data_IF_713319455869
#
_entry.id   IF_713319455869
#
_cell.length_a   1.000
_cell.length_b   1.000
_cell.length_c   1.000
_cell.angle_alpha   90.00
_cell.angle_beta   90.00
_cell.angle_gamma   90.00
#
_symmetry.space_group_name_H-M   'P 1'
#
loop_
_entity.id
_entity.type
_entity.pdbx_description
1 polymer ?
#
# COMPACT_ATOMS: atom_id res chain seq x y z
N UNK A 1 -19.66 -26.89 -66.33
CA UNK A 1 -20.93 -27.10 -64.99
C UNK A 1 -20.24 -27.89 -63.98
N UNK A 2 -19.38 -27.10 -62.93
CA UNK A 2 -18.95 -28.28 -62.04
C UNK A 2 -18.86 -26.51 -61.19
N UNK A 3 -19.59 -26.97 -59.58
CA UNK A 3 -19.81 -26.31 -58.50
C UNK A 3 -19.38 -26.54 -57.61
N UNK A 4 -18.01 -25.98 -57.65
CA UNK A 4 -17.26 -26.17 -56.25
C UNK A 4 -17.76 -25.66 -54.80
N UNK A 5 -18.81 -26.22 -54.10
CA UNK A 5 -18.84 -25.76 -52.54
C UNK A 5 -17.51 -25.18 -51.93
N UNK A 6 -16.98 -24.68 -51.25
CA UNK A 6 -16.07 -24.31 -50.31
C UNK A 6 -17.02 -24.40 -48.89
N UNK A 7 -17.01 -25.32 -48.22
CA UNK A 7 -17.19 -25.32 -46.53
C UNK A 7 -15.90 -24.21 -45.80
N UNK A 8 -16.82 -23.34 -45.69
CA UNK A 8 -16.20 -22.46 -44.53
C UNK A 8 -16.53 -23.02 -42.88
N UNK A 9 -15.64 -23.55 -43.10
CA UNK A 9 -15.58 -24.36 -41.34
C UNK A 9 -15.41 -23.21 -40.51
N UNK A 10 -16.23 -22.27 -39.71
CA UNK A 10 -15.62 -21.02 -38.92
C UNK A 10 -15.79 -22.24 -37.33
N UNK A 11 -14.36 -21.90 -37.40
CA UNK A 11 -13.62 -22.79 -36.49
C UNK A 11 -13.88 -21.42 -35.16
N UNK A 12 -15.11 -21.35 -34.57
CA UNK A 12 -14.67 -20.34 -33.52
C UNK A 12 -13.59 -20.94 -32.25
N UNK A 13 -12.59 -20.47 -32.57
CA UNK A 13 -11.64 -20.55 -31.63
C UNK A 13 -12.18 -19.71 -30.08
N UNK A 14 -12.91 -20.18 -29.59
CA UNK A 14 -12.84 -19.43 -27.99
C UNK A 14 -12.38 -18.39 -27.73
N UNK A 15 -11.98 -17.48 -28.10
CA UNK A 15 -10.70 -16.63 -27.44
C UNK A 15 -10.29 -16.77 -26.32
N UNK A 16 -9.46 -18.02 -25.54
CA UNK A 16 -8.57 -17.53 -24.21
C UNK A 16 -8.51 -16.01 -24.32
N UNK A 17 -8.89 -15.32 -23.56
CA UNK A 17 -9.28 -13.85 -22.78
C UNK A 17 -7.95 -14.51 -22.12
N UNK A 18 -6.92 -14.63 -21.90
CA UNK A 18 -5.60 -14.55 -20.97
C UNK A 18 -5.84 -13.84 -19.84
N UNK A 19 -6.35 -14.02 -18.70
CA UNK A 19 -6.48 -13.31 -17.68
C UNK A 19 -5.35 -12.11 -17.20
N UNK A 20 -4.72 -11.21 -17.87
CA UNK A 20 -4.27 -10.84 -17.56
C UNK A 20 -3.63 -9.79 -16.29
N UNK A 21 -4.74 -10.20 -15.15
CA UNK A 21 -5.21 -9.79 -14.03
C UNK A 21 -4.35 -10.69 -13.14
N UNK A 22 -3.99 -11.98 -13.37
CA UNK A 22 -3.31 -12.89 -12.81
C UNK A 22 -1.85 -12.51 -12.69
N UNK A 23 -1.80 -12.14 -13.79
CA UNK A 23 -0.08 -11.82 -14.03
C UNK A 23 0.39 -10.12 -13.73
N UNK A 24 -0.40 -9.50 -13.51
CA UNK A 24 -0.76 -7.93 -12.88
C UNK A 24 -0.36 -8.19 -11.76
N UNK A 25 -1.11 -9.06 -10.87
CA UNK A 25 -1.04 -8.99 -9.47
C UNK A 25 -0.19 -10.25 -8.92
N UNK A 26 0.62 -11.29 -9.59
CA UNK A 26 1.10 -11.99 -9.06
C UNK A 26 2.19 -11.71 -8.22
N UNK A 27 2.91 -10.47 -9.00
CA UNK A 27 3.88 -9.54 -7.96
C UNK A 27 3.70 -9.31 -6.52
N UNK A 28 2.42 -8.91 -6.22
CA UNK A 28 1.93 -8.58 -4.81
C UNK A 28 2.18 -8.88 -3.79
N UNK A 29 3.07 -8.44 -3.15
CA UNK A 29 3.72 -9.35 -1.82
C UNK A 29 2.51 -9.72 -1.18
N UNK A 30 2.37 -10.79 -0.47
CA UNK A 30 1.31 -11.97 -0.15
C UNK A 30 1.08 -11.46 0.96
N UNK A 31 2.32 -11.17 1.76
CA UNK A 31 2.30 -10.53 3.11
C UNK A 31 1.41 -8.94 3.41
N UNK A 32 1.26 -8.54 2.20
CA UNK A 32 0.47 -6.93 2.08
C UNK A 32 -0.73 -7.50 2.30
N UNK A 33 -1.01 -6.72 3.35
CA UNK A 33 -2.67 -6.95 3.94
C UNK A 33 -3.42 -5.70 3.61
N UNK A 34 -2.95 -4.73 4.01
CA UNK A 34 -4.23 -3.24 4.29
C UNK A 34 -3.13 -2.05 3.23
N UNK A 35 -3.28 -1.44 2.39
CA UNK A 35 -3.14 -0.27 1.87
C UNK A 35 -4.21 0.75 1.80
N UNK A 36 -3.66 2.11 2.33
CA UNK A 36 -4.25 3.20 2.30
C UNK A 36 -3.91 3.98 1.08
N UNK A 37 -4.57 5.20 0.16
CA UNK A 37 -3.90 6.11 -0.13
C UNK A 37 -4.46 7.45 -0.01
N UNK A 38 -4.02 8.63 0.23
CA UNK A 38 -4.98 9.75 0.62
C UNK A 38 -3.42 11.01 1.11
N UNK A 39 -4.15 11.76 1.63
CA UNK A 39 -2.96 13.09 1.67
C UNK A 39 -2.65 13.56 0.79
N UNK A 40 -2.31 14.72 1.33
CA UNK A 40 -1.69 15.34 0.57
C UNK A 40 -0.05 15.77 0.81
N UNK A 41 1.09 16.06 0.00
CA UNK A 41 2.32 16.40 0.31
C UNK A 41 2.67 17.48 -0.95
N UNK A 42 3.37 18.40 -0.71
CA UNK A 42 4.41 18.81 -2.06
C UNK A 42 5.51 19.55 -0.95
N UNK A 43 6.82 18.99 -1.91
CA UNK A 43 7.62 19.48 -1.47
C UNK A 43 8.99 19.92 -2.62
N UNK A 44 9.46 21.50 -3.05
CA UNK A 44 9.91 21.57 -4.11
C UNK A 44 8.81 22.02 -5.13
N UNK A 45 8.76 21.42 -6.16
CA UNK A 45 8.48 21.49 -7.68
C UNK A 45 7.33 20.19 -7.67
N UNK A 46 7.43 19.20 -6.86
CA UNK A 46 6.84 18.00 -6.75
C UNK A 46 4.95 17.83 -5.92
N UNK A 47 4.85 17.54 -6.46
CA UNK A 47 3.25 17.29 -5.18
C UNK A 47 2.62 15.81 -5.31
N UNK A 48 2.02 15.04 -4.59
CA UNK A 48 1.74 14.14 -4.46
C UNK A 48 0.67 13.66 -3.37
N UNK A 49 0.43 12.41 -3.25
CA UNK A 49 -0.18 11.74 -2.00
C UNK A 49 0.65 10.59 -1.38
N UNK A 50 -0.13 10.33 -0.14
CA UNK A 50 1.04 9.38 0.85
C UNK A 50 0.32 7.75 0.30
N UNK A 51 1.26 6.91 0.75
CA UNK A 51 0.53 5.79 0.48
C UNK A 51 0.95 4.83 1.76
N UNK A 52 -0.08 4.37 2.55
CA UNK A 52 0.45 3.82 4.00
C UNK A 52 -0.11 2.20 3.48
N UNK A 53 1.14 1.74 3.73
CA UNK A 53 1.16 0.03 3.45
C UNK A 53 1.24 -1.37 4.91
N UNK A 54 0.10 -1.61 5.34
CA UNK A 54 0.48 -2.63 6.36
C UNK A 54 1.16 -3.83 5.79
N UNK A 55 1.98 -4.64 5.85
CA UNK A 55 2.31 -5.96 5.79
C UNK A 55 2.32 -6.85 7.09
N UNK A 56 1.89 -7.84 7.10
CA UNK A 56 2.31 -8.24 8.29
C UNK A 56 1.65 -9.97 8.31
N UNK A 57 2.17 -10.71 9.07
CA UNK A 57 1.89 -11.93 9.33
C UNK A 57 2.17 -12.84 10.70
N UNK A 58 2.37 -14.11 10.46
CA UNK A 58 2.61 -14.92 11.90
C UNK A 58 1.48 -15.58 12.44
N UNK A 59 1.83 -16.75 12.61
CA UNK A 59 0.77 -18.17 12.91
C UNK A 59 0.77 -17.97 14.35
N UNK A 60 1.69 -18.20 15.14
CA UNK A 60 1.92 -18.31 16.90
C UNK A 60 2.12 -16.59 17.58
N UNK A 61 2.61 -15.91 16.66
CA UNK A 61 2.76 -14.25 16.97
C UNK A 61 2.60 -13.63 16.01
N UNK A 62 1.77 -13.03 16.06
CA UNK A 62 1.33 -12.22 14.86
C UNK A 62 1.78 -10.86 14.79
N UNK A 63 2.70 -10.23 13.82
CA UNK A 63 3.73 -9.03 13.43
C UNK A 63 2.89 -8.40 12.54
N UNK A 64 2.73 -7.17 12.44
CA UNK A 64 2.74 -5.60 12.01
C UNK A 64 3.94 -5.25 11.87
N UNK A 65 4.20 -4.57 10.52
CA UNK A 65 4.45 -3.73 10.07
C UNK A 65 4.00 -2.60 8.68
N UNK A 66 5.22 -1.09 9.51
CA UNK A 66 4.33 0.04 8.30
C UNK A 66 5.32 0.28 7.30
N UNK A 67 4.76 0.71 6.28
CA UNK A 67 5.59 1.58 5.26
C UNK A 67 4.95 2.37 4.60
N UNK A 68 5.80 3.75 4.73
CA UNK A 68 4.72 4.91 3.98
C UNK A 68 5.47 5.06 2.52
N UNK A 69 4.68 5.36 1.64
CA UNK A 69 5.31 6.13 0.20
C UNK A 69 4.61 7.38 0.01
N UNK A 70 5.49 8.37 -0.50
CA UNK A 70 5.30 9.19 -1.35
C UNK A 70 4.94 9.62 -2.75
N UNK A 71 4.09 9.27 -2.96
CA UNK A 71 3.80 8.98 -4.78
C UNK A 71 3.26 10.24 -5.45
N UNK A 72 4.24 10.50 -6.01
CA UNK A 72 3.89 11.91 -7.04
C UNK A 72 2.21 11.87 -7.85
N UNK A 73 1.53 12.68 -7.66
CA UNK A 73 0.85 12.91 -8.87
C UNK A 73 1.35 12.42 -10.58
N UNK A 74 0.36 11.49 -11.26
CA UNK A 74 0.47 11.09 -12.58
C UNK A 74 0.38 12.27 -13.15
N UNK A 75 0.02 11.87 -14.55
CA UNK A 75 -0.83 12.88 -15.67
C UNK A 75 -1.57 12.34 -16.30
N UNK A 76 -2.57 12.72 -17.72
CA UNK A 76 -3.45 11.98 -18.22
C UNK A 76 -2.36 11.08 -19.15
N UNK A 77 -0.69 11.37 -19.77
CA UNK A 77 0.20 10.09 -20.09
C UNK A 77 0.67 9.68 -19.27
N UNK A 78 0.96 10.15 -17.75
CA UNK A 78 1.40 9.31 -17.08
C UNK A 78 1.23 8.61 -15.95
N UNK A 79 1.69 7.09 -15.38
CA UNK A 79 1.08 7.10 -13.92
C UNK A 79 1.91 8.01 -12.80
N UNK A 80 0.81 7.81 -12.12
CA UNK A 80 1.81 7.92 -10.71
C UNK A 80 3.20 7.28 -9.93
N UNK A 81 3.97 7.83 -9.80
CA UNK A 81 4.92 7.18 -9.49
C UNK A 81 5.59 7.06 -7.75
N UNK A 82 5.93 6.59 -7.75
CA UNK A 82 6.44 6.09 -6.22
C UNK A 82 8.26 6.79 -6.11
N UNK A 83 8.41 8.30 -5.24
CA UNK A 83 9.28 8.26 -5.34
C UNK A 83 10.35 8.18 -4.10
N UNK A 84 9.70 7.64 -3.20
CA UNK A 84 9.99 7.08 -1.66
C UNK A 84 9.44 6.09 -1.01
N UNK A 85 9.63 5.12 -0.56
CA UNK A 85 9.24 3.91 0.58
C UNK A 85 10.02 4.44 1.49
N UNK A 86 9.87 4.64 2.98
CA UNK A 86 10.34 4.00 4.30
C UNK A 86 9.93 3.56 4.75
N UNK A 87 10.55 2.48 6.02
CA UNK A 87 9.29 1.84 6.67
C UNK A 87 9.40 3.03 8.16
N UNK A 88 8.43 2.50 9.37
CA UNK A 88 8.17 3.21 10.41
C UNK A 88 9.52 2.00 11.55
N UNK A 89 10.38 2.63 11.66
CA UNK A 89 11.46 1.61 12.37
C UNK A 89 10.53 1.21 14.03
N UNK A 90 10.16 2.15 14.31
CA UNK A 90 9.40 2.20 15.93
C UNK A 90 8.61 0.72 16.18
N UNK A 91 7.91 1.02 15.04
CA UNK A 91 6.97 -0.28 14.40
C UNK A 91 7.68 -1.45 14.37
N UNK A 92 8.34 -1.54 13.69
CA UNK A 92 8.86 -2.58 12.52
C UNK A 92 9.45 -3.43 13.31
N UNK A 93 10.72 -2.98 14.14
CA UNK A 93 11.52 -3.15 14.99
C UNK A 93 11.62 -3.99 16.01
N UNK A 94 11.84 -3.59 17.00
CA UNK A 94 11.53 -4.03 18.83
C UNK A 94 11.51 -3.19 19.15
N UNK A 95 10.14 -3.22 20.17
CA UNK A 95 9.15 -4.67 20.29
C UNK A 95 8.08 -4.76 19.04
N UNK A 96 7.98 -6.10 19.13
CA UNK A 96 6.70 -7.02 18.05
C UNK A 96 5.32 -5.71 18.45
N UNK A 97 4.67 -5.61 17.57
CA UNK A 97 3.65 -5.12 17.86
C UNK A 97 2.52 -5.60 16.25
N UNK A 98 1.19 -5.83 17.12
CA UNK A 98 0.11 -6.01 16.32
C UNK A 98 -1.03 -4.83 15.83
N UNK A 99 -1.32 -4.42 14.68
CA UNK A 99 -2.04 -3.03 14.29
C UNK A 99 -2.90 -3.61 13.29
N UNK A 100 -3.60 -2.54 12.51
CA UNK A 100 -4.35 -2.14 11.39
C UNK A 100 -4.06 -1.12 11.06
N UNK A 101 -4.16 -0.21 9.65
CA UNK A 101 -4.22 1.05 9.05
C UNK A 101 -4.07 1.84 10.28
N UNK A 102 -3.49 2.67 10.63
CA UNK A 102 -3.85 4.25 11.01
C UNK A 102 -4.77 5.33 10.23
N UNK A 103 -5.05 5.45 11.07
CA UNK A 103 -5.81 7.25 11.25
C UNK A 103 -5.38 8.36 10.79
N UNK A 104 -5.84 9.30 9.43
CA UNK A 104 -5.39 10.15 9.40
C UNK A 104 -5.98 10.95 10.61
N UNK A 105 -4.72 11.81 10.80
CA UNK A 105 -4.87 13.06 11.47
C UNK A 105 -5.01 14.54 10.87
N UNK A 106 -5.81 15.19 11.23
CA UNK A 106 -6.33 16.61 10.11
C UNK A 106 -7.23 16.04 9.33
N UNK A 107 -7.81 17.00 8.25
CA UNK A 107 -8.72 16.50 7.37
C UNK A 107 -7.89 15.77 6.19
N UNK A 108 -8.44 16.53 4.95
CA UNK A 108 -7.72 15.81 3.26
C UNK A 108 -6.45 15.73 3.29
N UNK A 109 -5.47 16.80 3.88
CA UNK A 109 -3.95 16.95 4.11
C UNK A 109 -3.42 15.61 4.65
N UNK A 110 -4.07 15.32 6.20
CA UNK A 110 -3.34 13.67 6.09
C UNK A 110 -1.88 13.82 6.35
N UNK A 111 -0.99 15.25 6.81
CA UNK A 111 0.11 15.10 7.01
C UNK A 111 0.66 14.34 8.26
N UNK A 112 -0.40 14.16 9.47
CA UNK A 112 -0.01 13.30 10.62
C UNK A 112 -0.40 11.66 10.97
N UNK A 113 -0.45 10.99 10.79
CA UNK A 113 -1.52 9.61 11.16
C UNK A 113 -1.38 9.35 12.38
N UNK A 114 -2.46 8.87 13.50
CA UNK A 114 -2.43 8.26 14.87
C UNK A 114 -2.15 6.30 14.06
N UNK A 115 -1.83 5.73 15.02
CA UNK A 115 -1.76 4.48 14.70
C UNK A 115 -1.90 3.75 16.65
N UNK A 116 -2.92 2.68 16.52
CA UNK A 116 -2.94 2.28 17.95
C UNK A 116 -2.11 1.00 17.60
N UNK A 117 -1.09 0.43 18.53
CA UNK A 117 -0.49 -0.59 18.05
C UNK A 117 -0.82 -1.53 19.38
N UNK A 118 -0.53 -2.72 19.61
CA UNK A 118 -0.85 -3.69 21.05
C UNK A 118 0.91 -4.62 20.87
N UNK A 119 1.31 -4.56 21.56
CA UNK A 119 2.57 -5.36 22.28
C UNK A 119 2.11 -7.09 21.86
N UNK A 120 2.57 -7.67 20.77
CA UNK A 120 2.92 -8.82 21.01
C UNK A 120 2.91 -9.66 21.99
N UNK A 121 3.29 -9.81 22.66
CA UNK A 121 4.17 -10.08 23.85
C UNK A 121 3.23 -9.81 25.09
N UNK A 122 3.79 -8.87 25.63
CA UNK A 122 2.81 -7.72 26.93
C UNK A 122 1.21 -7.59 26.91
N UNK A 123 0.79 -7.42 25.45
CA UNK A 123 -0.60 -7.41 25.22
C UNK A 123 -1.24 -5.85 25.68
N UNK A 124 0.00 -4.98 25.89
CA UNK A 124 -0.13 -3.63 26.12
C UNK A 124 -0.51 -2.87 25.17
N UNK A 125 -1.42 -1.66 25.26
CA UNK A 125 -1.45 -0.96 23.70
C UNK A 125 -0.75 0.31 23.68
N UNK A 126 -0.07 0.45 23.23
CA UNK A 126 0.56 2.09 22.79
C UNK A 126 -0.48 2.88 21.42
N UNK A 127 -0.09 4.30 21.74
CA UNK A 127 -0.93 5.28 20.86
C UNK A 127 0.40 6.09 20.35
N UNK A 128 0.67 6.43 19.14
CA UNK A 128 1.65 6.58 18.70
C UNK A 128 0.92 7.98 17.20
N UNK A 129 2.07 8.76 17.43
CA UNK A 129 1.62 10.02 16.18
C UNK A 129 3.11 10.16 15.49
N UNK A 130 2.79 9.91 13.76
CA UNK A 130 3.81 9.39 12.91
C UNK A 130 3.80 10.87 12.01
N UNK A 131 4.30 12.15 12.21
CA UNK A 131 4.31 13.34 11.93
C UNK A 131 4.81 13.45 10.17
N UNK A 132 4.77 13.88 8.89
CA UNK A 132 5.29 13.72 7.92
C UNK A 132 6.22 14.69 7.86
N UNK A 133 7.31 15.20 7.47
CA UNK A 133 7.76 16.23 7.64
C UNK A 133 8.81 16.67 6.17
N UNK A 134 8.85 15.83 5.37
CA UNK A 134 8.95 16.18 3.97
C UNK A 134 9.21 14.34 3.23
N UNK A 135 10.05 14.51 1.96
CA UNK A 135 10.01 13.59 1.39
C UNK A 135 10.67 12.29 2.17
N UNK A 136 10.18 11.11 2.42
CA UNK A 136 11.12 9.95 3.37
C UNK A 136 11.30 10.59 4.47
N UNK A 137 10.73 11.71 5.27
CA UNK A 137 11.08 12.32 6.24
C UNK A 137 10.04 11.96 7.43
N UNK A 138 10.16 11.62 9.03
CA UNK A 138 9.30 11.50 9.92
C UNK A 138 9.68 11.88 11.46
N UNK A 139 8.39 12.40 12.00
CA UNK A 139 8.62 12.57 13.46
C UNK A 139 7.90 11.58 13.92
N UNK A 140 8.31 10.69 14.70
CA UNK A 140 7.28 10.02 16.00
C UNK A 140 7.63 9.57 17.15
N UNK A 141 6.08 10.03 17.80
CA UNK A 141 5.65 10.35 19.16
C UNK A 141 4.89 9.14 19.47
N UNK A 142 5.85 8.94 20.63
CA UNK A 142 4.35 7.62 21.50
C UNK A 142 4.46 8.25 22.82
N UNK A 143 2.73 7.51 22.57
CA UNK A 143 2.14 7.77 24.04
C UNK A 143 1.75 6.25 24.58
N UNK A 144 1.89 5.74 26.14
CA UNK A 144 1.09 5.10 26.35
C UNK A 144 -0.17 5.17 26.50
N UNK A 145 -1.55 4.69 26.78
CA UNK A 145 -2.29 3.99 26.92
C UNK A 145 -3.16 3.87 27.99
#
# INVERSE_FOLDING_TARGET
MKIALILLALLSIPAYAWNNIDHEFAGLNTDMRHMWSGGAWQENKQEGFYRFLVAGGGYEHYKSKLYVQWVAHGSDMESPKVLRTIEIKELNDNPLYAFNLPECIGSWECNSIEIVATHTYELTKHKSVIKFTGIGKYEFVQTAL
#
